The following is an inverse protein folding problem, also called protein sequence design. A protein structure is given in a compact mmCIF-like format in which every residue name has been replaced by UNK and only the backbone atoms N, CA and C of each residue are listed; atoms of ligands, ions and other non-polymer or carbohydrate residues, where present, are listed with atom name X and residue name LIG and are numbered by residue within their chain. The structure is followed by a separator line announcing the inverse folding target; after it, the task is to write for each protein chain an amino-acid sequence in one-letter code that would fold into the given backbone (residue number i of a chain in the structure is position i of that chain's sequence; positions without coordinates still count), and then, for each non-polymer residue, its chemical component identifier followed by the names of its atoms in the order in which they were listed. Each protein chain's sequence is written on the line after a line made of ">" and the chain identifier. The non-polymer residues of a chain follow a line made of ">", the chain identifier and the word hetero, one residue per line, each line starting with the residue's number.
data_IF_065801832951
#
_entry.id   IF_065801832951
#
_cell.length_a   1.000
_cell.length_b   1.000
_cell.length_c   1.000
_cell.angle_alpha   90.00
_cell.angle_beta   90.00
_cell.angle_gamma   90.00
#
_symmetry.space_group_name_H-M   'P 1'
#
loop_
_entity.id
_entity.type
_entity.pdbx_description
1 polymer ?
#
# COMPACT_ATOMS: atom_id res chain seq x y z
N UNK A 1 14.49 31.65 -39.91
CA UNK A 1 14.18 32.06 -38.82
C UNK A 1 13.23 31.17 -37.61
N UNK A 2 14.24 29.82 -37.01
CA UNK A 2 13.14 29.07 -36.40
C UNK A 2 13.37 29.57 -34.80
N UNK A 3 11.77 29.75 -34.70
CA UNK A 3 11.55 30.25 -33.16
C UNK A 3 12.03 29.39 -32.07
N UNK A 4 12.46 29.95 -31.21
CA UNK A 4 12.88 29.55 -29.80
C UNK A 4 12.29 28.18 -29.61
N UNK A 5 12.55 26.96 -29.65
CA UNK A 5 11.59 25.81 -28.93
C UNK A 5 12.08 25.99 -27.29
N UNK A 6 10.76 26.48 -26.80
CA UNK A 6 10.22 25.90 -25.24
C UNK A 6 10.13 24.51 -25.31
N UNK A 7 11.51 24.22 -24.50
CA UNK A 7 11.71 22.64 -24.28
C UNK A 7 10.70 22.34 -22.82
N UNK A 8 9.64 22.27 -22.94
CA UNK A 8 9.10 22.18 -21.57
C UNK A 8 9.29 21.13 -20.88
N UNK A 9 10.63 21.94 -19.91
CA UNK A 9 11.19 20.99 -18.63
C UNK A 9 10.66 20.51 -17.76
N UNK A 10 8.94 20.76 -17.69
CA UNK A 10 8.09 20.82 -16.44
C UNK A 10 7.55 19.18 -16.36
N UNK A 11 7.80 18.35 -17.34
CA UNK A 11 7.09 16.81 -16.88
C UNK A 11 7.56 15.54 -16.37
N UNK A 12 9.03 16.12 -15.60
CA UNK A 12 9.78 15.11 -15.18
C UNK A 12 9.55 15.12 -13.65
N UNK A 13 9.17 16.30 -13.03
CA UNK A 13 9.48 16.50 -11.43
C UNK A 13 7.57 16.00 -11.10
N UNK A 14 6.69 16.01 -11.63
CA UNK A 14 5.66 15.72 -10.57
C UNK A 14 5.39 14.09 -10.01
N UNK A 15 5.69 13.71 -10.79
CA UNK A 15 5.83 11.62 -11.10
C UNK A 15 6.78 11.48 -10.22
N UNK A 16 7.74 12.31 -9.98
CA UNK A 16 8.57 11.87 -9.21
C UNK A 16 8.43 11.97 -7.66
N UNK A 17 7.88 13.50 -7.58
CA UNK A 17 7.69 14.25 -6.29
C UNK A 17 6.35 13.36 -5.82
N UNK A 18 5.67 13.30 -6.50
CA UNK A 18 4.19 12.08 -6.00
C UNK A 18 4.37 10.96 -5.46
N UNK A 19 5.17 9.94 -6.16
CA UNK A 19 6.18 9.00 -6.05
C UNK A 19 6.68 8.90 -4.64
N UNK A 20 7.64 10.35 -3.92
CA UNK A 20 8.26 10.29 -3.05
C UNK A 20 7.82 10.82 -2.00
N UNK A 21 6.34 11.64 -2.27
CA UNK A 21 5.65 12.27 -1.29
C UNK A 21 4.90 11.00 -0.77
N UNK A 22 4.36 10.14 -1.64
CA UNK A 22 3.59 8.62 -1.64
C UNK A 22 4.69 7.44 -0.45
N UNK A 23 5.35 7.74 -1.02
CA UNK A 23 6.61 6.64 0.12
C UNK A 23 6.81 7.80 1.84
N UNK A 24 6.80 9.17 1.71
CA UNK A 24 6.99 9.61 3.25
C UNK A 24 5.62 9.47 3.84
N UNK A 25 4.33 9.84 3.45
CA UNK A 25 3.20 9.67 3.91
C UNK A 25 3.35 8.16 4.14
N UNK A 26 3.12 6.99 3.62
CA UNK A 26 3.26 5.51 4.02
C UNK A 26 4.03 5.44 5.04
N UNK A 27 5.58 6.02 4.88
CA UNK A 27 6.30 5.65 6.35
C UNK A 27 5.68 6.49 7.22
N UNK A 28 5.12 7.64 7.11
CA UNK A 28 4.28 8.23 8.39
C UNK A 28 3.31 7.30 8.91
N UNK A 29 2.69 6.93 8.28
CA UNK A 29 1.42 5.93 8.33
C UNK A 29 1.92 4.51 9.15
N UNK A 30 3.35 3.88 8.56
CA UNK A 30 3.64 2.99 8.64
C UNK A 30 4.62 3.14 10.28
N UNK A 31 5.40 4.00 10.20
CA UNK A 31 5.70 4.29 11.98
C UNK A 31 4.58 4.69 13.00
N UNK A 32 3.51 5.59 12.40
CA UNK A 32 2.32 5.54 13.71
C UNK A 32 1.74 4.43 13.96
N UNK A 33 1.21 3.18 13.15
CA UNK A 33 1.36 1.95 12.86
C UNK A 33 2.30 0.94 13.98
N UNK A 34 3.31 0.81 13.31
CA UNK A 34 4.50 0.43 14.41
C UNK A 34 3.88 0.70 15.36
N UNK A 35 4.32 1.97 15.90
CA UNK A 35 4.46 2.63 17.53
C UNK A 35 3.47 2.85 18.00
N UNK A 36 2.23 1.88 17.66
CA UNK A 36 0.87 2.20 18.56
C UNK A 36 0.59 0.71 18.76
N UNK A 37 0.35 -0.34 17.81
CA UNK A 37 -0.63 -1.70 18.07
C UNK A 37 0.94 -2.70 18.40
N UNK A 38 2.43 -2.02 18.43
CA UNK A 38 3.37 -3.34 18.87
C UNK A 38 3.45 -2.62 20.38
N UNK A 39 3.21 -2.15 20.92
CA UNK A 39 2.80 -1.75 22.54
C UNK A 39 1.93 -2.97 22.79
N UNK A 40 2.65 -4.22 23.29
CA UNK A 40 2.33 -5.59 23.62
C UNK A 40 1.30 -6.02 24.51
N UNK A 41 0.19 -4.96 24.27
CA UNK A 41 -0.66 -5.82 25.15
C UNK A 41 -2.27 -6.18 24.32
N UNK A 42 -2.14 -7.83 24.69
CA UNK A 42 -3.27 -8.11 23.36
C UNK A 42 -4.75 -7.76 24.24
N UNK A 43 -4.74 -7.14 25.53
CA UNK A 43 -6.05 -6.49 25.87
C UNK A 43 -6.62 -4.76 25.57
N UNK A 44 -5.23 -4.74 24.54
CA UNK A 44 -5.54 -2.64 24.54
C UNK A 44 -6.30 -2.64 23.52
N UNK A 45 -7.51 -3.02 23.32
CA UNK A 45 -8.67 -3.08 22.10
C UNK A 45 -9.13 -1.24 21.97
N UNK A 46 -9.32 -0.69 23.64
CA UNK A 46 -9.97 0.30 23.77
C UNK A 46 -8.37 1.56 22.52
N UNK A 47 -6.92 1.28 23.61
CA UNK A 47 -5.85 1.83 23.02
C UNK A 47 -5.86 1.97 21.44
N UNK A 48 -6.17 0.87 20.97
CA UNK A 48 -6.36 0.48 19.15
C UNK A 48 -6.97 1.57 18.72
N UNK A 49 -8.58 1.43 19.29
CA UNK A 49 -9.20 2.89 19.23
C UNK A 49 -9.57 3.94 18.85
N UNK A 50 -8.64 4.36 20.47
CA UNK A 50 -8.27 5.88 21.04
C UNK A 50 -7.30 6.11 19.49
N UNK A 51 -6.46 5.73 19.24
CA UNK A 51 -5.35 5.60 18.08
C UNK A 51 -6.09 6.17 17.07
N UNK A 52 -6.81 5.43 16.27
CA UNK A 52 -7.65 5.22 15.11
C UNK A 52 -8.31 7.11 15.30
N UNK A 53 -8.53 6.70 16.23
CA UNK A 53 -9.71 8.20 16.39
C UNK A 53 -8.94 9.62 16.24
N UNK A 54 -7.73 9.24 17.43
CA UNK A 54 -7.01 10.37 17.02
C UNK A 54 -5.82 10.77 15.91
N UNK A 55 -5.88 10.00 14.76
CA UNK A 55 -5.43 9.96 13.72
C UNK A 55 -5.82 9.54 12.56
N UNK A 56 -7.66 9.80 12.50
CA UNK A 56 -8.33 9.57 11.42
C UNK A 56 -7.62 10.01 9.89
N UNK A 57 -7.36 11.58 10.21
CA UNK A 57 -6.81 11.96 8.65
C UNK A 57 -5.71 11.71 8.31
N UNK A 58 -4.83 11.45 9.02
CA UNK A 58 -3.26 10.27 8.65
C UNK A 58 -4.01 9.05 7.80
N UNK A 59 -4.49 8.42 8.64
CA UNK A 59 -5.30 7.14 7.70
C UNK A 59 -5.64 7.16 6.45
N UNK A 60 -6.94 8.35 6.40
CA UNK A 60 -7.44 8.67 5.38
C UNK A 60 -6.31 9.33 4.08
N UNK A 61 -5.76 10.21 4.51
CA UNK A 61 -4.57 10.09 4.01
C UNK A 61 -3.58 9.47 3.25
N UNK A 62 -3.35 8.10 3.60
CA UNK A 62 -2.63 6.71 3.71
C UNK A 62 -3.58 6.36 2.25
N UNK A 63 -4.99 5.92 2.67
CA UNK A 63 -5.52 5.07 1.63
C UNK A 63 -5.10 5.76 0.38
N UNK A 64 -5.53 7.16 -0.08
CA UNK A 64 -5.43 8.02 -1.14
C UNK A 64 -4.28 8.17 -1.87
N UNK A 65 -3.39 8.32 -0.80
CA UNK A 65 -1.80 7.69 -1.45
C UNK A 65 -1.13 6.20 -1.78
N UNK A 66 -2.21 5.50 -1.21
CA UNK A 66 -1.82 3.94 -1.90
C UNK A 66 -2.44 3.64 -2.98
N UNK A 67 -3.66 4.39 -3.40
CA UNK A 67 -4.11 3.87 -4.69
C UNK A 67 -3.61 4.70 -5.61
N UNK A 68 -3.49 5.74 -5.21
CA UNK A 68 -2.64 6.98 -6.05
C UNK A 68 -1.25 6.10 -6.50
N UNK A 69 -0.60 5.73 -6.41
CA UNK A 69 0.48 5.01 -6.58
C UNK A 69 0.36 3.56 -7.54
N UNK A 70 -0.57 3.22 -7.36
CA UNK A 70 -0.97 1.62 -8.23
C UNK A 70 -1.52 2.41 -9.74
N UNK A 71 -1.83 3.89 -9.52
CA UNK A 71 -2.52 4.72 -10.63
C UNK A 71 -0.83 4.97 -11.32
N UNK A 72 -0.17 4.97 -10.48
CA UNK A 72 0.94 5.95 -11.69
C UNK A 72 1.99 4.44 -11.82
N UNK A 73 2.15 3.45 -11.24
CA UNK A 73 2.56 2.17 -11.40
C UNK A 73 1.91 1.66 -12.99
N UNK A 74 0.95 1.87 -13.05
CA UNK A 74 0.10 1.39 -14.33
C UNK A 74 0.11 2.17 -15.46
N UNK A 75 0.35 3.72 -15.31
CA UNK A 75 0.38 4.83 -16.07
C UNK A 75 1.90 4.44 -17.11
N UNK A 76 3.21 4.09 -16.09
CA UNK A 76 4.51 3.67 -16.29
C UNK A 76 4.62 2.16 -17.02
N UNK A 77 4.00 1.27 -16.78
CA UNK A 77 3.88 -0.03 -17.64
C UNK A 77 3.11 -0.39 -18.43
N UNK A 78 2.18 0.66 -18.60
CA UNK A 78 0.95 0.63 -19.51
C UNK A 78 1.19 0.27 -21.31
N UNK A 79 2.42 0.83 -21.74
CA UNK A 79 3.28 0.48 -22.94
C UNK A 79 2.67 -0.75 -23.54
N UNK A 80 3.31 -1.57 -23.10
CA UNK A 80 2.95 -3.17 -23.68
C UNK A 80 2.06 -4.00 -23.46
N UNK A 81 1.60 -3.74 -22.32
CA UNK A 81 1.34 -5.05 -21.05
C UNK A 81 -0.10 -3.88 -20.77
N UNK A 82 -0.62 -3.87 -21.03
CA UNK A 82 -2.15 -2.54 -20.52
C UNK A 82 -3.15 -3.56 -19.94
N UNK A 83 -3.61 -3.95 -20.84
CA UNK A 83 -4.39 -5.70 -20.35
C UNK A 83 -4.25 -6.09 -18.67
N UNK A 84 -3.01 -7.04 -18.78
CA UNK A 84 -2.58 -7.39 -17.90
C UNK A 84 -2.56 -6.76 -16.49
N UNK A 85 -2.08 -5.40 -16.75
CA UNK A 85 -1.68 -4.34 -16.07
C UNK A 85 -2.90 -3.83 -15.32
N UNK A 86 -4.17 -3.93 -16.35
CA UNK A 86 -5.23 -3.05 -15.64
C UNK A 86 -6.02 -3.98 -14.53
N UNK A 87 -6.09 -5.61 -14.94
CA UNK A 87 -6.26 -6.68 -14.39
C UNK A 87 -5.72 -6.40 -12.99
N UNK A 88 -4.55 -6.02 -13.15
CA UNK A 88 -3.28 -6.44 -11.95
C UNK A 88 -4.39 -5.01 -11.02
N UNK A 89 -4.31 -3.77 -11.50
CA UNK A 89 -4.83 -2.71 -10.95
C UNK A 89 -6.37 -2.94 -10.61
N UNK A 90 -7.38 -3.58 -11.25
CA UNK A 90 -8.25 -4.07 -10.50
C UNK A 90 -8.15 -4.54 -9.29
N UNK A 91 -7.37 -5.78 -8.85
CA UNK A 91 -7.07 -6.43 -7.84
C UNK A 91 -6.37 -5.84 -6.47
N UNK A 92 -5.36 -4.96 -7.07
CA UNK A 92 -5.04 -3.67 -5.79
C UNK A 92 -6.61 -2.89 -5.56
N UNK A 93 -6.95 -2.25 -6.39
CA UNK A 93 -8.33 -1.71 -6.02
C UNK A 93 -9.33 -2.68 -5.36
N UNK A 94 -9.89 -3.71 -5.01
CA UNK A 94 -10.52 -4.62 -4.47
C UNK A 94 -9.52 -4.53 -3.20
N UNK A 95 -8.66 -4.98 -2.62
CA UNK A 95 -7.51 -5.07 -2.40
C UNK A 95 -7.64 -3.54 -1.11
N UNK A 96 -7.26 -2.99 -1.70
CA UNK A 96 -7.92 -1.47 -1.24
C UNK A 96 -9.06 -1.12 -0.86
N UNK A 97 -10.18 -1.43 -1.08
CA UNK A 97 -11.26 -1.45 -0.66
C UNK A 97 -11.63 -1.82 0.06
N UNK A 98 -11.63 -3.05 0.47
CA UNK A 98 -11.31 -4.00 1.35
C UNK A 98 -10.33 -3.82 3.18
N UNK A 99 -9.04 -2.79 2.73
CA UNK A 99 -8.68 -2.00 3.80
C UNK A 99 -9.42 -1.19 4.14
N UNK A 100 -9.73 -0.29 3.37
CA UNK A 100 -10.81 0.78 3.78
C UNK A 100 -12.07 0.77 4.32
N UNK A 101 -12.47 -0.48 3.73
CA UNK A 101 -13.48 -0.90 4.76
C UNK A 101 -13.48 -1.40 5.75
N UNK A 102 -12.08 -2.08 5.79
CA UNK A 102 -11.78 -2.33 7.31
C UNK A 102 -11.79 -0.99 8.47
N UNK A 103 -11.00 -0.28 7.60
CA UNK A 103 -10.11 0.71 8.73
C UNK A 103 -12.08 1.78 9.17
N UNK A 104 -12.55 1.83 8.02
CA UNK A 104 -13.91 2.34 8.33
C UNK A 104 -14.83 1.91 9.40
N UNK A 105 -15.31 0.46 9.37
CA UNK A 105 -15.87 -0.04 10.21
C UNK A 105 -14.85 0.08 11.92
N UNK A 106 -13.65 0.05 12.07
CA UNK A 106 -13.29 0.07 12.89
C UNK A 106 -13.20 1.64 13.48
N UNK A 107 -13.02 2.38 12.76
CA UNK A 107 -13.19 4.31 13.46
C UNK A 107 -14.30 4.07 13.70
N UNK A 108 -15.73 4.01 12.66
CA UNK A 108 -16.82 4.38 12.89
C UNK A 108 -17.74 3.59 14.09
N UNK A 109 -17.51 2.04 13.94
CA UNK A 109 -18.67 1.17 14.86
C UNK A 109 -18.15 0.68 15.80
N UNK A 110 -16.93 -0.10 16.41
CA UNK A 110 -15.93 -0.09 17.62
C UNK A 110 -16.05 0.49 18.45
N UNK A 111 -15.72 1.98 18.08
CA UNK A 111 -16.08 3.14 19.32
C UNK A 111 -16.96 2.70 20.03
N UNK A 112 -18.00 2.89 18.95
CA UNK A 112 -20.00 2.99 19.69
C UNK A 112 -20.57 1.73 20.68
N UNK A 113 -19.61 0.50 19.82
CA UNK A 113 -19.89 -1.10 20.54
C UNK A 113 -18.88 -0.83 21.83
N UNK A 114 -18.10 -0.31 22.03
CA UNK A 114 -16.92 -0.69 23.22
C UNK A 114 -17.64 0.36 24.32
N UNK A 115 -18.23 1.28 24.05
CA UNK A 115 -19.17 2.63 24.78
C UNK A 115 -20.70 1.72 24.97
N UNK A 116 -21.32 1.23 24.29
CA UNK A 116 -22.51 0.06 24.64
C UNK A 116 -22.30 -1.01 25.67
N UNK A 117 -20.20 -1.52 25.54
CA UNK A 117 -19.74 -2.76 26.30
C UNK A 117 -19.77 -1.92 27.82
N UNK A 118 -19.11 -0.92 27.60
CA UNK A 118 -18.91 -0.32 28.96
C UNK A 118 -20.06 -0.02 29.95
N UNK A 119 -20.81 0.46 29.64
CA UNK A 119 -22.54 0.93 29.83
C UNK A 119 -23.16 -0.56 30.25
N UNK A 120 -23.40 -1.70 29.05
CA UNK A 120 -24.09 -2.33 29.32
C UNK A 120 -23.31 -3.78 29.59
N UNK A 121 -22.42 -4.55 30.10
CA UNK A 121 -21.41 -5.45 30.34
C UNK A 121 -22.57 -7.08 29.93
N UNK A 122 -22.61 -7.12 28.77
CA UNK A 122 -23.47 -8.31 28.50
C UNK A 122 -22.53 -9.45 27.57
N UNK A 123 -22.61 -10.61 28.26
CA UNK A 123 -21.83 -11.98 27.52
C UNK A 123 -22.06 -12.06 26.07
N UNK A 124 -23.28 -11.65 25.54
CA UNK A 124 -23.68 -11.94 24.01
C UNK A 124 -22.84 -10.45 23.09
N UNK A 125 -23.02 -9.22 23.81
CA UNK A 125 -22.16 -8.16 23.46
C UNK A 125 -21.08 -8.69 23.01
N UNK A 126 -20.04 -8.65 24.28
CA UNK A 126 -18.60 -9.38 24.22
C UNK A 126 -18.46 -10.64 23.09
N UNK A 127 -19.14 -11.23 23.08
CA UNK A 127 -19.33 -12.54 22.05
C UNK A 127 -19.54 -11.51 20.51
N UNK A 128 -20.44 -10.60 20.55
CA UNK A 128 -20.91 -9.79 19.13
C UNK A 128 -19.45 -9.29 18.74
N UNK A 129 -18.69 -8.05 19.66
CA UNK A 129 -17.50 -7.53 19.43
C UNK A 129 -16.27 -8.78 18.97
N UNK A 130 -15.95 -9.66 19.42
CA UNK A 130 -15.15 -10.19 19.15
C UNK A 130 -15.06 -11.35 17.91
N UNK A 131 -16.51 -11.89 17.56
CA UNK A 131 -16.90 -12.02 16.07
C UNK A 131 -16.70 -10.88 14.88
N UNK A 132 -17.20 -9.80 15.66
CA UNK A 132 -16.22 -8.28 14.29
C UNK A 132 -14.92 -8.80 14.34
N UNK A 133 -14.31 -8.47 15.26
CA UNK A 133 -13.20 -8.30 15.68
C UNK A 133 -12.03 -9.96 14.59
N UNK A 134 -12.61 -10.69 14.44
CA UNK A 134 -12.14 -11.60 13.96
C UNK A 134 -12.23 -11.76 12.47
N UNK A 135 -13.76 -11.08 12.00
CA UNK A 135 -13.88 -10.88 10.45
C UNK A 135 -13.06 -10.07 10.25
N UNK A 136 -13.36 -8.56 10.39
CA UNK A 136 -12.35 -7.84 10.53
C UNK A 136 -11.06 -7.70 10.03
N UNK A 137 -10.04 -8.85 10.59
CA UNK A 137 -8.89 -9.21 11.18
C UNK A 137 -8.66 -10.25 9.99
N UNK A 138 -9.42 -11.15 9.34
CA UNK A 138 -9.15 -12.08 8.30
C UNK A 138 -9.47 -10.87 7.10
N UNK A 139 -10.42 -9.89 6.96
CA UNK A 139 -10.56 -8.94 5.74
C UNK A 139 -9.16 -8.26 5.52
N UNK A 140 -8.92 -7.97 6.57
CA UNK A 140 -7.39 -7.16 6.18
C UNK A 140 -6.10 -8.08 6.30
N UNK A 141 -6.20 -8.88 7.15
CA UNK A 141 -4.86 -9.99 6.86
C UNK A 141 -4.90 -11.00 6.13
N UNK A 142 -5.69 -11.53 5.79
CA UNK A 142 -5.64 -12.74 4.67
C UNK A 142 -5.98 -11.77 3.05
N UNK A 143 -7.79 -11.64 3.51
CA UNK A 143 -8.21 -10.96 1.79
C UNK A 143 -7.09 -9.75 1.57
N UNK A 144 -7.40 -8.68 1.77
CA UNK A 144 -6.59 -7.63 1.40
C UNK A 144 -5.08 -7.86 1.18
N UNK A 145 -4.13 -8.55 2.21
CA UNK A 145 -2.96 -8.53 1.54
C UNK A 145 -2.45 -9.83 0.74
N UNK A 146 -3.13 -10.76 0.41
CA UNK A 146 -3.28 -11.61 -0.47
C UNK A 146 -3.63 -10.67 -1.76
N UNK A 147 -4.32 -10.00 -2.05
CA UNK A 147 -4.57 -9.37 -3.00
C UNK A 147 -3.75 -8.22 -3.74
N UNK A 148 -3.50 -7.45 -2.66
CA UNK A 148 -1.83 -6.50 -2.73
C UNK A 148 -0.56 -7.65 -3.19
N UNK A 149 -0.37 -8.89 -2.79
CA UNK A 149 0.78 -9.89 -3.06
C UNK A 149 0.39 -10.39 -4.55
N UNK A 150 -0.41 -10.75 -4.62
CA UNK A 150 -0.71 -11.16 -6.41
C UNK A 150 -0.59 -10.19 -7.25
N UNK A 151 -1.14 -8.79 -6.80
CA UNK A 151 -1.47 -7.83 -7.70
C UNK A 151 0.28 -7.46 -7.88
N UNK A 152 0.90 -7.49 -6.95
CA UNK A 152 2.05 -6.66 -6.47
C UNK A 152 3.13 -7.77 -7.90
N UNK A 153 3.02 -9.33 -7.42
CA UNK A 153 3.51 -10.24 -8.18
C UNK A 153 3.47 -10.07 -9.87
N UNK A 154 1.93 -9.89 -10.37
CA UNK A 154 1.85 -9.29 -11.82
C UNK A 154 2.14 -7.97 -12.78
N UNK A 155 2.93 -6.83 -11.53
CA UNK A 155 3.26 -6.04 -11.68
C UNK A 155 4.76 -6.50 -11.73
N UNK A 156 5.47 -7.26 -11.07
CA UNK A 156 7.03 -7.44 -10.62
C UNK A 156 7.32 -8.55 -12.34
N UNK A 157 6.24 -9.55 -12.75
CA UNK A 157 6.32 -10.18 -13.34
C UNK A 157 6.40 -9.12 -14.83
N UNK A 158 5.18 -8.31 -15.23
CA UNK A 158 5.63 -7.21 -16.36
C UNK A 158 7.07 -6.19 -16.62
N UNK A 159 7.70 -6.19 -14.78
CA UNK A 159 9.09 -5.36 -14.65
C UNK A 159 10.18 -6.34 -14.95
N UNK A 160 10.25 -7.33 -15.20
CA UNK A 160 10.85 -8.18 -15.79
C UNK A 160 11.20 -8.62 -17.28
N UNK A 161 9.90 -8.30 -17.47
CA UNK A 161 9.58 -8.47 -18.96
C UNK A 161 10.04 -7.18 -19.76
N UNK A 162 9.65 -5.92 -19.34
CA UNK A 162 10.21 -4.93 -20.02
C UNK A 162 11.39 -4.47 -19.56
N UNK A 163 12.10 -4.37 -20.54
CA UNK A 163 13.71 -3.69 -20.43
C UNK A 163 14.17 -2.27 -19.99
N UNK A 164 13.15 -1.96 -19.53
CA UNK A 164 13.02 -0.37 -18.77
C UNK A 164 13.49 -0.42 -17.29
N UNK A 165 12.99 -1.57 -16.69
CA UNK A 165 13.62 -1.74 -15.35
C UNK A 165 14.59 -2.86 -15.17
N UNK A 166 15.15 -2.00 -13.90
CA UNK A 166 16.36 -3.27 -13.63
C UNK A 166 15.98 -4.20 -12.55
N UNK A 167 17.15 -5.79 -12.91
CA UNK A 167 16.85 -6.54 -12.63
C UNK A 167 16.65 -6.59 -11.39
N UNK A 168 17.05 -5.73 -10.37
CA UNK A 168 17.50 -5.41 -8.79
C UNK A 168 16.19 -4.39 -8.63
N UNK A 169 16.00 -3.99 -8.83
CA UNK A 169 14.60 -3.19 -8.33
C UNK A 169 13.29 -4.43 -8.78
N UNK A 170 12.94 -4.80 -9.94
CA UNK A 170 12.76 -6.05 -10.22
C UNK A 170 12.38 -7.24 -8.91
N UNK A 171 14.09 -7.81 -8.74
CA UNK A 171 14.24 -8.77 -7.81
C UNK A 171 13.24 -8.17 -6.05
N UNK A 172 14.19 -6.91 -5.63
CA UNK A 172 13.51 -6.49 -4.25
C UNK A 172 12.18 -6.26 -4.54
N UNK A 173 11.36 -5.66 -5.78
CA UNK A 173 10.17 -6.29 -5.99
C UNK A 173 9.31 -7.29 -5.57
N UNK A 174 10.17 -8.24 -5.63
CA UNK A 174 9.70 -9.88 -5.58
C UNK A 174 9.71 -10.05 -4.14
N UNK A 175 10.69 -9.71 -4.06
CA UNK A 175 10.77 -10.14 -2.32
C UNK A 175 9.74 -9.16 -1.24
N UNK A 176 9.65 -7.99 -1.38
CA UNK A 176 8.04 -7.25 -1.04
C UNK A 176 7.21 -7.63 -0.72
N UNK A 177 6.75 -8.21 -2.16
CA UNK A 177 5.44 -9.34 -2.31
C UNK A 177 5.10 -10.70 -1.79
N UNK A 178 6.48 -11.16 -1.81
CA UNK A 178 6.60 -12.84 -1.12
C UNK A 178 6.42 -12.24 0.26
N UNK A 179 7.22 -11.27 1.07
CA UNK A 179 6.70 -11.22 2.69
C UNK A 179 5.80 -10.96 2.49
N UNK A 180 5.08 -10.08 2.11
CA UNK A 180 3.64 -9.61 2.64
C UNK A 180 2.67 -11.02 2.09
N UNK A 181 2.91 -11.90 0.96
CA UNK A 181 1.92 -13.26 1.10
C UNK A 181 2.68 -13.75 2.37
N UNK A 182 3.79 -14.25 2.47
CA UNK A 182 3.82 -15.23 3.90
C UNK A 182 3.51 -14.47 4.99
N UNK A 183 3.29 -12.89 4.96
CA UNK A 183 2.46 -12.54 6.35
C UNK A 183 1.06 -12.64 6.06
N UNK A 184 0.09 -12.95 4.81
CA UNK A 184 -1.04 -13.57 5.21
C UNK A 184 -1.30 -14.97 5.30
N UNK A 185 -0.27 -15.85 5.03
CA UNK A 185 -0.45 -16.99 4.83
C UNK A 185 0.08 -17.85 6.88
N UNK A 186 0.63 -16.80 7.59
CA UNK A 186 1.36 -16.50 8.77
C UNK A 186 0.13 -16.63 9.80
N UNK A 187 -0.78 -15.54 9.01
CA UNK A 187 -1.80 -14.91 9.92
C UNK A 187 -2.96 -15.84 10.25
N UNK A 188 -3.24 -16.97 9.33
CA UNK A 188 -4.07 -18.15 9.54
C UNK A 188 -3.44 -18.93 10.43
N UNK A 189 -2.33 -19.15 10.66
CA UNK A 189 -1.61 -19.72 12.21
C UNK A 189 -1.33 -18.99 13.64
N UNK A 190 -0.86 -17.97 13.30
CA UNK A 190 -0.40 -17.13 14.52
C UNK A 190 -0.81 -15.81 13.92
N UNK A 191 -1.65 -14.59 14.74
CA UNK A 191 -1.77 -13.49 14.45
C UNK A 191 -0.90 -12.85 14.30
N UNK A 192 -0.34 -12.38 15.81
CA UNK A 192 0.78 -11.96 16.76
C UNK A 192 2.10 -11.67 15.51
N UNK A 193 2.61 -12.86 15.30
CA UNK A 193 3.67 -12.69 14.56
C UNK A 193 3.13 -12.30 13.25
N UNK A 194 1.67 -12.67 12.58
CA UNK A 194 1.94 -12.06 11.09
C UNK A 194 1.70 -10.45 11.18
N UNK A 195 1.09 -9.81 12.50
CA UNK A 195 1.42 -8.13 12.52
C UNK A 195 2.88 -7.52 12.18
N UNK A 196 4.04 -8.70 12.71
CA UNK A 196 5.07 -8.29 12.69
C UNK A 196 5.80 -8.01 11.07
N UNK A 197 5.16 -9.53 10.73
CA UNK A 197 5.55 -9.62 8.88
C UNK A 197 4.79 -8.71 8.20
N UNK A 198 3.38 -8.30 8.41
CA UNK A 198 2.94 -7.15 8.14
C UNK A 198 3.62 -5.55 8.58
N UNK A 199 3.81 -5.24 9.38
CA UNK A 199 4.94 -4.52 9.37
C UNK A 199 6.22 -4.50 8.86
N UNK A 200 6.81 -5.07 9.63
CA UNK A 200 8.32 -5.74 8.07
C UNK A 200 7.61 -5.45 6.50
N UNK A 201 6.98 -6.27 6.35
CA UNK A 201 6.41 -5.59 4.63
C UNK A 201 6.31 -4.13 4.47
N UNK A 202 5.10 -3.64 5.17
CA UNK A 202 5.58 -2.58 5.22
C UNK A 202 6.73 -1.37 5.38
N UNK A 203 7.54 -1.38 5.88
CA UNK A 203 8.82 -1.29 5.79
C UNK A 203 9.60 -1.26 4.52
N UNK A 204 9.43 -2.36 4.00
CA UNK A 204 10.21 -2.70 2.43
C UNK A 204 9.53 -1.97 1.67
N UNK A 205 8.37 -1.96 1.82
CA UNK A 205 6.94 -0.60 0.61
C UNK A 205 7.53 0.09 0.69
N UNK A 206 7.88 0.75 1.83
CA UNK A 206 8.23 2.26 1.82
C UNK A 206 9.56 2.78 0.88
N UNK A 207 10.76 1.96 0.96
CA UNK A 207 11.72 1.66 0.77
C UNK A 207 11.52 1.27 -0.74
N UNK A 208 10.69 0.60 -1.54
CA UNK A 208 10.44 0.13 -2.58
C UNK A 208 9.72 1.29 -3.52
N UNK A 209 8.92 1.85 -2.47
CA UNK A 209 7.92 3.12 -2.94
C UNK A 209 9.11 4.41 -3.22
N UNK A 210 10.22 4.43 -2.53
CA UNK A 210 10.99 5.28 -3.13
C UNK A 210 12.01 5.27 -3.87
N UNK A 211 12.32 3.92 -4.24
CA UNK A 211 13.04 3.35 -4.91
C UNK A 211 12.57 3.21 -6.84
N UNK A 212 11.26 3.31 -6.70
CA UNK A 212 10.22 3.35 -7.65
C UNK A 212 10.18 4.61 -8.37
N UNK A 213 10.26 5.43 -7.77
CA UNK A 213 10.65 6.85 -7.93
C UNK A 213 11.73 7.87 -8.64
N UNK A 214 13.07 6.59 -8.25
CA UNK A 214 14.28 6.51 -8.94
C UNK A 214 13.99 6.02 -10.54
N UNK A 215 13.53 4.80 -10.23
CA UNK A 215 13.64 4.02 -11.80
C UNK A 215 12.62 4.69 -12.78
N UNK A 216 11.35 5.48 -12.51
CA UNK A 216 10.57 6.26 -13.09
C UNK A 216 11.46 7.38 -13.49
N UNK A 217 12.00 8.33 -12.73
CA UNK A 217 13.32 8.73 -13.47
C UNK A 217 14.22 8.62 -14.48
N UNK A 218 14.86 7.79 -13.84
CA UNK A 218 15.75 6.81 -15.12
C UNK A 218 15.16 6.60 -16.24
N UNK A 219 14.02 6.01 -16.44
CA UNK A 219 13.60 5.33 -17.01
C UNK A 219 12.60 7.31 -18.24
N UNK A 220 12.41 7.80 -17.61
CA UNK A 220 12.17 9.07 -18.37
C UNK A 220 12.79 9.97 -18.91
N UNK A 221 14.49 9.72 -18.64
CA UNK A 221 15.63 10.45 -18.75
C UNK A 221 15.59 9.20 -20.03
N UNK A 222 16.10 7.99 -19.96
CA UNK A 222 15.98 7.34 -21.10
C UNK A 222 15.52 7.24 -22.45
N UNK A 223 14.07 7.96 -21.92
CA UNK A 223 13.06 8.03 -23.26
C UNK A 223 13.47 9.51 -23.90
N UNK A 224 13.53 10.40 -23.01
CA UNK A 224 14.03 11.96 -23.20
C UNK A 224 15.35 12.07 -24.40
N UNK A 225 16.42 11.09 -23.96
CA UNK A 225 17.51 11.04 -24.73
C UNK A 225 17.47 10.08 -25.95
N UNK A 226 16.29 9.86 -26.30
CA UNK A 226 16.11 8.75 -27.56
C UNK A 226 16.08 9.62 -28.28
N UNK A 227 14.86 10.28 -28.21
CA UNK A 227 14.13 11.34 -28.94
C UNK A 227 15.13 12.22 -28.99
N UNK A 228 15.84 12.65 -28.22
CA UNK A 228 17.04 13.61 -29.13
C UNK A 228 18.03 13.42 -30.00
N UNK A 229 18.21 11.75 -30.14
CA UNK A 229 19.05 11.16 -30.86
C UNK A 229 18.53 10.88 -32.05
N UNK A 230 17.10 10.58 -32.69
CA UNK A 230 16.24 10.15 -33.44
C UNK A 230 16.23 11.84 -34.07
N UNK A 231 16.27 12.91 -33.56
CA UNK A 231 15.80 13.87 -34.27
C UNK A 231 17.16 14.99 -35.05
N UNK A 232 18.32 14.46 -34.84
CA UNK A 232 19.72 14.65 -35.79
C UNK A 232 19.67 14.03 -37.36
#
# INVERSE_FOLDING_TARGET
>A
MKGPGRKIKGRIDWSFWLTRGAAVVIFSSVVLIILYPVQLDPDSLGNRMLYINHNETAIVWSWGLNLLTAVVLTRVLAAAYRPILQMALMIWVIGAASWMLHDFIQITFMPELSRMFLELPTERLARYIMEWEQLLSRLFGLFSCSCFAVSGYIYTAVMYRTAQFTSRFAGYSFSVWSFLLISAIVFRWEERLALWFIACSLFMMVIWTWLLAGEISRIKGQDADGIAVSGV
#
